data_IF_628782736924
#
_entry.id   IF_628782736924
#
_cell.length_a   1.000
_cell.length_b   1.000
_cell.length_c   1.000
_cell.angle_alpha   90.00
_cell.angle_beta   90.00
_cell.angle_gamma   90.00
#
_symmetry.space_group_name_H-M   'P 1'
#
loop_
_entity.id
_entity.type
_entity.pdbx_description
1 polymer ?
#
# COMPACT_ATOMS: atom_id res chain seq x y z
N UNK A 1 8.99 -3.11 16.60
CA UNK A 1 9.54 -1.30 16.15
C UNK A 1 8.36 -0.91 15.54
N UNK A 2 7.43 0.16 16.20
CA UNK A 2 6.70 1.07 14.98
C UNK A 2 7.01 1.45 14.09
N UNK A 3 6.37 1.49 12.99
CA UNK A 3 6.64 2.26 11.90
C UNK A 3 6.28 4.00 12.25
N UNK A 4 8.03 4.64 11.87
CA UNK A 4 7.38 5.75 11.49
C UNK A 4 6.01 6.66 10.96
N UNK A 5 5.68 6.95 12.28
CA UNK A 5 4.03 7.81 12.22
C UNK A 5 4.43 9.32 11.50
N UNK A 6 3.95 9.17 9.88
CA UNK A 6 4.68 10.86 8.76
C UNK A 6 3.59 11.53 9.35
N UNK A 7 2.51 11.61 10.15
CA UNK A 7 1.68 12.60 9.84
C UNK A 7 1.85 13.12 11.57
N UNK A 8 2.72 12.62 12.43
CA UNK A 8 3.02 13.24 13.71
C UNK A 8 4.03 14.34 13.33
N UNK A 9 3.76 15.54 14.66
CA UNK A 9 4.36 17.06 14.81
C UNK A 9 5.53 16.25 15.70
N UNK A 10 7.24 16.00 15.30
CA UNK A 10 8.32 16.20 16.57
C UNK A 10 9.25 15.72 14.83
N UNK A 11 10.44 15.22 15.76
CA UNK A 11 11.75 14.58 14.85
C UNK A 11 11.26 13.66 13.84
N UNK A 12 12.15 13.76 12.89
CA UNK A 12 11.84 12.65 11.52
C UNK A 12 13.32 11.71 12.52
N UNK A 13 12.97 10.27 12.42
CA UNK A 13 13.71 9.36 12.40
C UNK A 13 13.28 7.98 11.41
N UNK A 14 14.43 7.66 11.03
CA UNK A 14 14.33 6.29 10.06
C UNK A 14 15.95 5.75 10.42
N UNK A 15 15.50 4.38 10.50
CA UNK A 15 16.78 3.87 10.49
C UNK A 15 16.62 2.80 8.37
N UNK A 16 17.17 3.32 7.64
CA UNK A 16 16.79 2.91 6.42
C UNK A 16 16.90 1.49 5.85
N UNK A 17 17.83 0.82 6.64
CA UNK A 17 18.00 -0.41 6.23
C UNK A 17 17.06 -1.72 6.88
N UNK A 18 16.56 -1.44 8.14
CA UNK A 18 15.84 -1.77 8.57
C UNK A 18 14.28 -1.89 8.31
N UNK A 19 13.95 -0.07 7.80
CA UNK A 19 12.81 -0.19 7.11
C UNK A 19 12.68 -0.56 5.77
N UNK A 20 13.90 -0.68 4.88
CA UNK A 20 13.72 -1.53 4.09
C UNK A 20 13.71 -3.10 4.21
N UNK A 21 14.52 -3.48 4.76
CA UNK A 21 13.89 -5.17 5.22
C UNK A 21 12.24 -5.60 5.84
N UNK A 22 11.77 -4.62 6.69
CA UNK A 22 10.79 -4.83 7.32
C UNK A 22 9.61 -4.22 5.98
N UNK A 23 9.60 -3.28 5.44
CA UNK A 23 8.56 -2.87 4.09
C UNK A 23 8.43 -4.31 3.08
N UNK A 24 9.79 -4.88 2.64
CA UNK A 24 10.22 -5.55 1.75
C UNK A 24 9.22 -6.93 2.36
N UNK A 25 9.72 -7.66 3.23
CA UNK A 25 8.92 -8.69 4.20
C UNK A 25 7.47 -8.46 4.04
N UNK A 26 6.85 -7.23 4.48
CA UNK A 26 5.43 -6.85 4.56
C UNK A 26 4.91 -6.81 3.00
N UNK A 27 5.23 -6.31 2.55
CA UNK A 27 5.08 -6.37 0.77
C UNK A 27 4.51 -7.52 0.60
N UNK A 28 5.43 -9.00 0.74
CA UNK A 28 5.71 -9.96 0.24
C UNK A 28 5.08 -10.77 0.60
N UNK A 29 4.02 -10.20 2.13
CA UNK A 29 3.14 -10.82 2.84
C UNK A 29 1.99 -10.90 2.30
N UNK A 30 1.69 -9.24 2.19
CA UNK A 30 0.19 -8.96 2.15
C UNK A 30 -0.10 -9.44 0.41
N UNK A 31 0.96 -9.39 -0.64
CA UNK A 31 1.05 -9.55 -2.20
C UNK A 31 0.40 -11.33 -1.83
N UNK A 32 1.15 -12.12 -1.14
CA UNK A 32 0.42 -13.79 -1.17
C UNK A 32 -0.98 -13.30 -0.40
N UNK A 33 -1.42 -12.72 0.54
CA UNK A 33 -2.70 -12.89 0.92
C UNK A 33 -3.80 -12.39 -0.21
N UNK A 34 -3.64 -11.65 -1.08
CA UNK A 34 -3.94 -11.00 -2.14
C UNK A 34 -4.60 -11.66 -2.91
N UNK A 35 -3.29 -12.93 -3.61
CA UNK A 35 -3.25 -14.07 -4.37
C UNK A 35 -4.07 -15.22 -3.72
N UNK A 36 -4.11 -15.49 -2.67
CA UNK A 36 -4.62 -16.02 -1.97
C UNK A 36 -6.31 -15.35 -2.23
N UNK A 37 -6.36 -14.24 -1.73
CA UNK A 37 -8.23 -13.58 -1.86
C UNK A 37 -8.50 -14.18 -3.43
N UNK A 38 -7.78 -13.82 -4.35
CA UNK A 38 -7.98 -13.86 -5.67
C UNK A 38 -8.33 -15.31 -6.03
N UNK A 39 -7.47 -16.04 -5.59
CA UNK A 39 -7.66 -17.78 -5.85
C UNK A 39 -9.26 -18.32 -5.54
N UNK A 40 -9.49 -17.70 -4.13
CA UNK A 40 -10.50 -18.09 -2.93
C UNK A 40 -12.09 -17.70 -4.33
N UNK A 41 -11.80 -16.68 -4.38
CA UNK A 41 -12.86 -15.42 -5.08
C UNK A 41 -13.11 -16.33 -6.81
N UNK A 42 -12.01 -17.01 -7.66
CA UNK A 42 -12.21 -17.28 -8.85
C UNK A 42 -12.78 -18.62 -8.53
N UNK A 43 -12.07 -19.65 -7.45
CA UNK A 43 -12.85 -20.71 -6.98
C UNK A 43 -14.36 -20.98 -6.78
N UNK A 44 -14.53 -20.20 -5.84
CA UNK A 44 -16.14 -19.86 -5.27
C UNK A 44 -16.99 -19.47 -6.93
N UNK A 45 -16.21 -18.54 -7.94
CA UNK A 45 -17.24 -18.30 -9.14
C UNK A 45 -17.40 -19.48 -10.11
N UNK A 46 -16.01 -20.13 -10.08
CA UNK A 46 -16.55 -22.00 -10.79
C UNK A 46 -17.13 -22.64 -10.33
N UNK A 47 -17.07 -22.95 -9.01
CA UNK A 47 -17.74 -24.28 -8.15
C UNK A 47 -19.50 -23.49 -8.77
N UNK A 48 -19.54 -22.46 -8.91
CA UNK A 48 -21.56 -21.50 -9.10
C UNK A 48 -21.65 -21.10 -10.50
N UNK A 49 -20.62 -21.47 -10.92
CA UNK A 49 -20.73 -21.49 -12.89
C UNK A 49 -22.61 -21.28 -13.88
N UNK A 50 -23.14 -22.84 -13.26
CA UNK A 50 -24.56 -22.74 -13.42
C UNK A 50 -25.56 -22.53 -12.27
N UNK A 51 -25.19 -21.50 -11.44
CA UNK A 51 -26.50 -21.53 -10.50
C UNK A 51 -26.58 -19.66 -10.89
N UNK A 52 -27.60 -19.56 -10.64
CA UNK A 52 -28.18 -18.16 -11.15
C UNK A 52 -27.90 -17.20 -10.04
N UNK A 53 -27.33 -15.95 -10.60
CA UNK A 53 -26.93 -14.94 -9.80
C UNK A 53 -27.40 -14.36 -9.06
N UNK A 54 -28.81 -14.70 -8.89
CA UNK A 54 -29.96 -14.23 -7.40
C UNK A 54 -29.48 -15.17 -6.31
N UNK A 55 -29.30 -16.68 -6.63
CA UNK A 55 -28.82 -17.59 -5.54
C UNK A 55 -28.15 -17.66 -4.83
N UNK A 56 -26.62 -17.51 -5.58
CA UNK A 56 -25.58 -16.94 -5.08
C UNK A 56 -25.55 -16.19 -4.18
N UNK A 57 -26.06 -14.97 -4.70
CA UNK A 57 -26.43 -13.75 -3.84
C UNK A 57 -26.83 -13.94 -2.06
N UNK A 58 -27.85 -14.89 -2.40
CA UNK A 58 -28.40 -15.49 -1.37
C UNK A 58 -28.14 -16.74 -0.09
N UNK A 59 -27.37 -17.48 -0.83
CA UNK A 59 -26.05 -18.47 -0.38
C UNK A 59 -24.72 -17.99 0.25
N UNK A 60 -24.57 -16.84 -0.30
CA UNK A 60 -22.98 -16.70 0.18
C UNK A 60 -22.75 -15.40 1.01
N UNK A 61 -23.77 -14.74 1.36
CA UNK A 61 -24.24 -13.59 1.76
C UNK A 61 -23.06 -12.36 0.81
N UNK A 62 -23.58 -12.24 -0.35
CA UNK A 62 -22.52 -11.22 -1.25
C UNK A 62 -21.67 -10.22 -0.68
N UNK A 63 -21.66 -9.67 0.55
CA UNK A 63 -21.00 -9.05 1.36
C UNK A 63 -19.67 -9.07 1.11
N UNK A 64 -19.87 -10.60 1.56
CA UNK A 64 -18.33 -11.38 1.61
C UNK A 64 -17.40 -11.17 0.61
N UNK A 65 -18.17 -11.73 -0.43
CA UNK A 65 -17.47 -11.33 -2.17
C UNK A 65 -17.05 -10.00 -2.52
N UNK A 66 -18.06 -9.11 -2.20
CA UNK A 66 -17.84 -7.57 -1.91
C UNK A 66 -16.74 -7.25 -1.44
N UNK A 67 -16.74 -7.59 0.25
CA UNK A 67 -15.38 -7.17 0.79
C UNK A 67 -14.61 -7.86 0.33
N UNK A 68 -14.17 -8.83 -0.40
CA UNK A 68 -12.82 -9.34 -1.04
C UNK A 68 -12.42 -8.38 -2.17
N UNK A 69 -13.58 -8.13 -2.76
CA UNK A 69 -13.30 -7.52 -4.31
C UNK A 69 -12.62 -5.80 -3.43
N UNK A 70 -13.15 -5.31 -2.45
CA UNK A 70 -12.85 -4.05 -1.87
C UNK A 70 -11.57 -4.35 -1.30
N UNK A 71 -11.12 -5.27 -0.72
CA UNK A 71 -10.02 -5.49 -0.12
C UNK A 71 -8.68 -5.15 -1.11
N UNK A 72 -9.60 -5.76 -2.45
CA UNK A 72 -8.50 -5.69 -3.80
C UNK A 72 -8.45 -4.02 -3.94
N UNK A 73 -9.32 -3.72 -4.06
CA UNK A 73 -9.43 -2.27 -4.51
C UNK A 73 -8.52 -1.36 -3.51
N UNK A 74 -9.16 -1.46 -2.39
CA UNK A 74 -7.44 -1.04 -1.20
C UNK A 74 -6.52 -1.50 -1.69
N UNK A 75 -6.26 -3.05 -1.66
CA UNK A 75 -5.05 -3.19 -1.41
C UNK A 75 -4.03 -2.25 -3.02
N UNK A 76 -4.42 -2.22 -3.86
CA UNK A 76 -3.96 -1.44 -5.28
C UNK A 76 -3.83 0.26 -4.98
N UNK A 77 -4.99 1.22 -4.38
CA UNK A 77 -5.33 1.88 -4.62
C UNK A 77 -4.53 2.77 -3.20
N UNK A 78 -4.45 2.54 -2.12
CA UNK A 78 -3.59 2.45 -0.93
C UNK A 78 -2.82 1.91 -0.48
N UNK A 79 -2.74 0.60 0.06
CA UNK A 79 -2.18 -0.26 0.75
C UNK A 79 -0.45 -0.25 0.27
N UNK A 80 -0.65 -0.65 -1.19
CA UNK A 80 0.63 -1.15 -2.22
C UNK A 80 1.53 0.40 -2.47
N UNK A 81 0.92 1.38 -3.00
CA UNK A 81 1.44 2.76 -2.84
C UNK A 81 1.96 3.05 -1.63
N UNK A 82 1.22 3.17 -0.39
CA UNK A 82 1.96 3.68 0.75
C UNK A 82 3.10 2.83 1.09
N UNK A 83 3.07 1.77 0.95
CA UNK A 83 4.38 0.95 0.97
C UNK A 83 5.80 1.43 -0.02
N UNK A 84 5.20 1.41 -1.42
CA UNK A 84 6.15 1.81 -1.94
C UNK A 84 6.78 3.40 -2.07
N UNK A 85 6.06 4.14 -1.37
CA UNK A 85 5.77 5.15 -1.22
C UNK A 85 7.03 5.47 0.28
N UNK A 86 6.85 4.44 1.37
CA UNK A 86 7.96 4.34 2.37
C UNK A 86 9.17 3.92 1.92
N UNK A 87 8.93 2.93 0.99
CA UNK A 87 10.40 2.15 0.03
C UNK A 87 11.34 3.27 -0.70
N UNK A 88 10.45 4.22 -1.73
CA UNK A 88 10.86 5.11 -2.21
C UNK A 88 11.86 6.64 -0.71
N UNK A 89 11.20 6.71 0.46
CA UNK A 89 11.85 7.35 1.04
C UNK A 89 12.95 6.80 1.67
N UNK A 90 12.84 5.53 2.57
CA UNK A 90 13.99 4.48 2.76
C UNK A 90 15.00 4.37 2.30
N UNK A 91 15.02 4.18 0.19
CA UNK A 91 16.23 4.65 -0.41
C UNK A 91 16.44 6.09 -0.65
N UNK A 92 15.96 7.18 -0.47
CA UNK A 92 16.81 8.77 -0.37
C UNK A 92 17.26 8.49 0.97
N UNK A 93 16.67 8.46 2.25
CA UNK A 93 17.41 8.33 3.31
C UNK A 93 18.61 7.85 3.40
N UNK A 94 18.59 6.29 2.61
CA UNK A 94 20.03 5.66 2.34
C UNK A 94 21.17 6.64 1.76
N UNK A 95 20.75 6.95 0.50
CA UNK A 95 21.30 7.59 -0.53
C UNK A 95 21.87 9.04 0.09
N UNK A 96 21.27 9.67 0.78
CA UNK A 96 21.80 10.79 1.58
C UNK A 96 22.55 11.09 2.83
N UNK A 97 22.12 9.83 3.40
CA UNK A 97 23.20 9.42 4.66
C UNK A 97 23.82 8.19 5.45
N UNK A 98 23.51 7.24 4.38
CA UNK A 98 24.09 6.30 4.94
C UNK A 98 23.29 5.07 5.44
N UNK A 99 23.65 3.85 5.64
CA UNK A 99 23.16 2.70 6.21
C UNK A 99 22.25 3.23 7.90
N UNK A 100 23.19 4.59 8.62
CA UNK A 100 22.76 4.75 9.58
C UNK A 100 21.15 4.97 9.98
N UNK A 101 20.92 5.02 11.23
CA UNK A 101 19.71 5.11 12.10
C UNK A 101 20.26 7.08 11.51
N UNK A 102 19.19 7.38 10.83
CA UNK A 102 18.70 8.58 11.10
C UNK A 102 17.78 9.35 11.82
N UNK A 103 18.17 10.95 12.43
CA UNK A 103 17.12 11.65 13.55
C UNK A 103 17.51 12.92 12.92
N UNK A 104 16.56 13.68 12.87
CA UNK A 104 16.82 15.09 12.51
C UNK A 104 15.66 15.69 13.48
N UNK A 105 16.11 16.04 13.92
CA UNK A 105 15.39 17.30 15.13
C UNK A 105 14.94 18.55 14.81
N UNK A 106 14.96 19.14 13.93
CA UNK A 106 14.65 20.14 13.32
C UNK A 106 13.53 20.22 12.46
N UNK A 107 12.51 20.83 12.98
CA UNK A 107 11.00 21.17 12.62
C UNK A 107 10.78 21.22 10.99
N UNK A 108 11.52 21.87 10.72
CA UNK A 108 11.29 22.66 9.24
C UNK A 108 12.38 20.96 8.68
N UNK A 109 13.01 20.54 8.67
CA UNK A 109 13.94 19.74 7.95
C UNK A 109 13.12 18.29 8.40
N UNK A 110 12.60 17.84 9.40
CA UNK A 110 12.11 16.50 9.55
C UNK A 110 10.29 17.01 8.80
N UNK A 111 10.13 18.35 9.12
CA UNK A 111 8.51 18.45 8.00
C UNK A 111 8.78 18.21 6.42
N UNK A 112 10.06 18.41 6.61
CA UNK A 112 10.42 18.55 4.54
C UNK A 112 10.89 16.95 4.38
N UNK A 113 11.65 16.25 4.66
CA UNK A 113 11.70 14.52 5.01
C UNK A 113 10.19 14.01 4.72
N UNK A 114 9.09 14.04 5.78
CA UNK A 114 8.23 13.81 5.64
C UNK A 114 6.92 14.18 4.53
N UNK A 115 7.35 15.20 3.90
CA UNK A 115 6.31 15.71 3.09
C UNK A 115 6.86 14.87 1.71
N UNK A 116 8.33 14.47 1.48
CA UNK A 116 8.71 13.52 0.42
C UNK A 116 7.98 12.11 0.36
N UNK A 117 7.12 11.81 1.30
CA UNK A 117 6.76 10.66 1.83
C UNK A 117 5.05 10.43 0.89
N UNK A 118 4.86 11.93 1.04
CA UNK A 118 3.46 12.61 0.65
C UNK A 118 3.43 12.55 -0.99
N UNK A 119 4.44 12.97 -1.50
CA UNK A 119 4.96 13.30 -2.59
C UNK A 119 5.18 11.86 -3.40
N UNK A 120 5.97 11.06 -2.90
CA UNK A 120 6.03 9.93 -3.27
C UNK A 120 4.46 8.96 -3.47
N UNK A 121 3.58 9.25 -2.52
CA UNK A 121 2.37 8.57 -2.54
C UNK A 121 1.75 9.25 -3.71
N UNK A 122 1.63 10.42 -3.91
CA UNK A 122 0.76 11.09 -4.90
C UNK A 122 1.63 10.70 -6.22
N UNK A 123 2.11 10.44 -6.43
CA UNK A 123 3.26 9.97 -7.86
C UNK A 123 2.88 8.54 -7.93
N UNK A 124 2.77 8.15 -6.81
CA UNK A 124 2.51 6.08 -7.11
C UNK A 124 0.84 5.81 -6.98
N UNK A 125 0.12 6.86 -6.99
CA UNK A 125 -1.46 6.97 -6.64
C UNK A 125 -2.13 7.87 -8.07
N UNK A 126 -1.42 8.47 -8.20
CA UNK A 126 -1.78 9.60 -9.46
C UNK A 126 -2.14 8.83 -11.30
N UNK A 127 -1.49 7.31 -11.30
CA UNK A 127 -1.57 7.00 -12.44
C UNK A 127 -2.96 5.93 -12.41
N UNK A 128 -4.09 6.79 -13.05
CA UNK A 128 -5.46 6.83 -13.70
C UNK A 128 -6.19 7.68 -14.22
N UNK A 129 -5.77 8.51 -14.48
CA UNK A 129 -6.91 9.21 -15.30
C UNK A 129 -6.27 9.16 -16.58
N UNK A 130 -7.15 8.13 -17.39
CA UNK A 130 -7.14 8.64 -18.98
C UNK A 130 -7.71 9.69 -19.30
N UNK A 131 -6.53 10.04 -20.43
CA UNK A 131 -6.11 11.42 -21.21
C UNK A 131 -7.33 11.21 -21.79
N UNK A 132 -8.59 12.07 -21.54
CA UNK A 132 -9.47 12.53 -21.95
C UNK A 132 -9.79 13.55 -22.80
N UNK A 133 -9.42 13.54 -24.44
CA UNK A 133 -9.67 15.08 -24.80
C UNK A 133 -8.84 15.32 -24.82
N UNK A 134 -8.45 15.14 -26.74
CA UNK A 134 -7.93 16.39 -27.67
C UNK A 134 -8.76 15.64 -28.58
N UNK A 135 -10.00 15.91 -28.98
CA UNK A 135 -10.70 15.74 -30.17
C UNK A 135 -11.12 17.09 -30.90
#
# INVERSE_FOLDING_TARGET
MEMPDMNESGPFCMDPVATVWTLVGELVKQQRSVVQVERMLAAMQAEHADQDREVLSLAYDLKNVCDLAALRELWYTRTLPSMVAQLALALEVHETFGDGTVRIDDPIDASLWRSKYFVAMQDMTASRTPDRKRA
#
